data_IF_718158629057
#
_entry.id   IF_718158629057
#
_cell.length_a   1.000
_cell.length_b   1.000
_cell.length_c   1.000
_cell.angle_alpha   90.00
_cell.angle_beta   90.00
_cell.angle_gamma   90.00
#
_symmetry.space_group_name_H-M   'P 1'
#
loop_
_entity.id
_entity.type
_entity.pdbx_description
1 polymer ?
#
# COMPACT_ATOMS: atom_id res chain seq x y z
N UNK A 1 23.19 -8.06 -1.43
CA UNK A 1 21.93 -7.18 -2.01
C UNK A 1 22.07 -6.63 -0.37
N UNK A 2 21.92 -4.83 -0.66
CA UNK A 2 21.70 -4.09 0.48
C UNK A 2 20.62 -3.35 0.72
N UNK A 3 19.56 -3.50 -0.33
CA UNK A 3 18.58 -2.54 -0.24
C UNK A 3 17.71 -2.60 0.74
N UNK A 4 17.35 -3.69 1.56
CA UNK A 4 16.30 -3.46 2.68
C UNK A 4 16.88 -2.67 3.68
N UNK A 5 18.38 -2.71 4.19
CA UNK A 5 18.71 -1.32 4.97
C UNK A 5 18.56 0.01 4.99
N UNK A 6 17.80 0.56 3.74
CA UNK A 6 17.81 1.85 3.20
C UNK A 6 16.51 2.04 3.41
N UNK A 7 15.63 1.36 2.99
CA UNK A 7 14.26 0.83 2.88
C UNK A 7 13.77 0.97 4.16
N UNK A 8 14.00 0.43 5.50
CA UNK A 8 13.69 0.29 7.10
C UNK A 8 13.94 1.34 7.22
N UNK A 9 15.27 2.14 6.94
CA UNK A 9 15.78 3.40 7.37
C UNK A 9 14.50 4.69 6.96
N UNK A 10 13.60 4.38 5.52
CA UNK A 10 12.81 5.43 5.16
C UNK A 10 11.31 4.97 5.70
N UNK A 11 11.21 3.65 6.01
CA UNK A 11 10.09 3.16 6.44
C UNK A 11 9.76 3.98 8.09
N UNK A 12 10.94 4.14 8.78
CA UNK A 12 11.00 4.48 10.17
C UNK A 12 10.62 5.44 10.49
N UNK A 13 11.25 6.56 8.98
CA UNK A 13 10.71 8.17 8.66
C UNK A 13 9.46 8.18 8.52
N UNK A 14 8.28 8.02 8.68
CA UNK A 14 7.17 8.68 8.19
C UNK A 14 7.06 10.01 8.67
N UNK A 15 6.04 10.37 7.75
CA UNK A 15 5.03 11.77 8.18
C UNK A 15 4.19 11.97 7.80
N UNK A 16 3.05 11.68 8.44
CA UNK A 16 1.58 11.88 8.17
C UNK A 16 1.48 13.41 8.12
N UNK A 17 1.68 14.11 9.14
CA UNK A 17 1.26 15.61 9.23
C UNK A 17 1.57 16.17 7.81
N UNK A 18 2.73 15.76 7.21
CA UNK A 18 3.18 16.09 5.73
C UNK A 18 2.26 15.54 4.36
N UNK A 19 2.08 14.40 4.80
CA UNK A 19 1.37 13.57 3.84
C UNK A 19 -0.43 14.47 4.19
N UNK A 20 -0.53 14.18 4.94
CA UNK A 20 -2.30 14.83 4.83
C UNK A 20 -2.48 16.05 4.78
N UNK A 21 -1.89 17.13 4.71
CA UNK A 21 -1.32 18.27 4.24
C UNK A 21 -0.97 18.43 2.69
N UNK A 22 -0.21 17.41 2.25
CA UNK A 22 0.35 17.63 0.78
C UNK A 22 -1.05 16.71 -0.01
N UNK A 23 -2.35 15.60 0.79
CA UNK A 23 -2.77 15.19 -0.12
C UNK A 23 -4.61 15.73 -0.12
N UNK A 24 -4.48 16.44 1.44
CA UNK A 24 -5.73 17.40 1.98
C UNK A 24 -6.37 16.26 2.60
N UNK A 25 -6.21 15.24 2.31
CA UNK A 25 -6.87 14.01 3.39
C UNK A 25 -6.51 13.22 4.48
N UNK A 26 -6.89 13.29 5.75
CA UNK A 26 -6.56 12.10 6.44
C UNK A 26 -5.30 10.67 5.97
N UNK A 27 -4.73 10.64 6.73
CA UNK A 27 -4.32 9.40 6.45
C UNK A 27 -4.88 8.61 7.41
N UNK A 28 -5.61 7.64 6.83
CA UNK A 28 -6.52 6.19 7.84
C UNK A 28 -5.33 5.64 9.09
N UNK A 29 -6.16 5.48 9.91
CA UNK A 29 -5.42 5.51 11.18
C UNK A 29 -5.14 4.16 11.40
N UNK A 30 -5.46 2.71 10.75
CA UNK A 30 -5.17 1.77 10.76
C UNK A 30 -3.89 1.76 9.58
N UNK A 31 -3.47 2.47 8.97
CA UNK A 31 -2.02 2.50 8.28
C UNK A 31 -0.78 3.40 9.59
N UNK A 32 -1.73 4.25 9.75
CA UNK A 32 -0.59 5.06 11.02
C UNK A 32 -0.32 4.22 11.89
N UNK A 33 -1.39 3.19 12.86
CA UNK A 33 -0.67 2.33 13.52
C UNK A 33 0.01 1.34 12.56
N UNK A 34 0.02 1.01 12.01
CA UNK A 34 0.74 -0.26 10.93
C UNK A 34 2.11 0.32 11.06
N UNK A 35 2.12 1.34 10.82
CA UNK A 35 3.59 2.23 10.60
C UNK A 35 4.18 2.57 11.84
N UNK A 36 3.57 2.94 13.02
CA UNK A 36 3.89 2.79 14.15
C UNK A 36 4.31 2.15 15.13
N UNK A 37 3.70 0.74 14.75
CA UNK A 37 4.02 -0.42 15.48
C UNK A 37 5.63 -1.03 14.72
N UNK A 38 5.56 -1.05 13.47
CA UNK A 38 6.90 -1.28 13.27
C UNK A 38 6.02 -2.72 12.32
N UNK A 39 5.17 -3.03 12.24
CA UNK A 39 4.12 -4.46 11.58
C UNK A 39 4.46 -4.40 10.45
N UNK A 40 4.80 -3.16 9.83
CA UNK A 40 5.01 -3.31 8.31
C UNK A 40 6.07 -4.02 7.86
N UNK A 41 7.16 -3.83 8.74
CA UNK A 41 8.27 -5.03 8.55
C UNK A 41 8.07 -6.34 9.13
N UNK A 42 6.80 -6.73 9.16
CA UNK A 42 6.83 -8.48 9.54
C UNK A 42 5.50 -8.54 8.46
N UNK A 43 5.26 -7.30 7.37
CA UNK A 43 4.22 -8.07 6.28
C UNK A 43 4.75 -8.10 5.11
N UNK A 44 6.26 -8.08 4.65
CA UNK A 44 6.41 -7.92 3.71
C UNK A 44 6.48 -9.53 2.97
N UNK A 45 6.65 -9.66 1.63
CA UNK A 45 7.09 -10.55 0.81
C UNK A 45 5.65 -11.76 0.67
N UNK A 46 4.65 -10.80 1.30
CA UNK A 46 3.23 -11.76 1.08
C UNK A 46 2.43 -12.01 -0.39
N UNK A 47 1.98 -12.90 -0.49
CA UNK A 47 0.97 -13.03 -1.68
C UNK A 47 -0.38 -13.72 -0.73
N UNK A 48 -1.05 -12.96 -1.29
CA UNK A 48 -2.48 -13.58 -1.43
C UNK A 48 -3.14 -13.43 -2.05
N UNK A 49 -3.73 -14.78 -2.37
CA UNK A 49 -4.42 -15.81 -3.50
C UNK A 49 -5.86 -16.34 -3.04
N UNK A 50 -6.78 -15.08 -3.21
CA UNK A 50 -8.49 -15.75 -2.54
C UNK A 50 -8.68 -16.68 -4.29
N UNK A 51 -8.68 -18.25 -4.83
CA UNK A 51 -9.77 -18.38 -5.25
C UNK A 51 -11.12 -18.03 -5.37
N UNK A 52 -12.16 -17.79 -6.26
CA UNK A 52 -13.50 -17.70 -6.46
C UNK A 52 -14.37 -19.12 -5.81
N UNK A 53 -14.60 -18.54 -5.33
CA UNK A 53 -15.75 -19.01 -4.42
C UNK A 53 -16.83 -19.97 -5.48
N UNK A 54 -17.71 -20.85 -5.28
CA UNK A 54 -18.07 -21.48 -6.23
C UNK A 54 -19.34 -20.37 -6.72
N UNK A 55 -19.37 -19.00 -6.33
CA UNK A 55 -20.77 -18.21 -6.50
C UNK A 55 -19.95 -17.04 -7.22
N UNK A 56 -18.76 -17.45 -7.97
CA UNK A 56 -17.99 -16.33 -8.64
C UNK A 56 -17.72 -14.73 -8.48
N UNK A 57 -17.19 -14.43 -7.81
CA UNK A 57 -17.13 -13.45 -7.14
C UNK A 57 -15.36 -13.16 -7.65
N UNK A 58 -15.15 -12.09 -8.65
CA UNK A 58 -13.73 -12.02 -9.03
C UNK A 58 -12.24 -12.15 -7.73
N UNK A 59 -11.40 -12.99 -8.15
CA UNK A 59 -10.21 -13.30 -7.57
C UNK A 59 -9.64 -11.89 -6.94
N UNK A 60 -9.14 -12.04 -5.80
CA UNK A 60 -7.99 -11.25 -5.08
C UNK A 60 -6.61 -11.77 -5.02
N UNK A 61 -6.09 -11.11 -6.09
CA UNK A 61 -4.76 -11.42 -6.08
C UNK A 61 -3.76 -10.20 -5.07
N UNK A 62 -3.62 -9.95 -4.00
CA UNK A 62 -2.44 -8.86 -3.75
C UNK A 62 -1.12 -9.54 -3.56
N UNK A 63 0.29 -9.06 -4.41
CA UNK A 63 1.60 -9.29 -3.92
C UNK A 63 1.76 -7.96 -3.29
N UNK A 64 2.36 -8.38 -2.32
CA UNK A 64 3.30 -7.54 -1.58
C UNK A 64 5.13 -7.60 -1.19
N UNK A 65 5.87 -7.35 -2.14
CA UNK A 65 7.36 -7.34 -1.67
C UNK A 65 7.71 -6.59 -0.80
N UNK A 66 7.23 -5.19 -0.74
CA UNK A 66 7.55 -4.24 0.39
C UNK A 66 6.50 -2.85 0.44
N UNK A 67 6.29 -2.72 1.80
CA UNK A 67 5.58 -1.10 1.94
C UNK A 67 6.30 -0.08 1.53
N UNK A 68 5.40 1.12 1.04
CA UNK A 68 6.19 2.27 0.64
C UNK A 68 6.20 3.66 1.75
N UNK A 69 7.35 3.72 1.46
CA UNK A 69 7.75 4.94 3.07
C UNK A 69 6.61 5.93 2.68
N UNK A 70 6.19 6.22 3.96
CA UNK A 70 4.97 7.37 4.12
C UNK A 70 5.63 8.72 4.75
N UNK A 71 6.24 9.20 3.80
CA UNK A 71 7.42 10.99 4.29
C UNK A 71 7.22 11.65 3.01
N UNK A 72 7.98 13.02 3.57
CA UNK A 72 8.32 13.89 2.72
C UNK A 72 9.25 13.52 1.03
N UNK A 73 10.21 12.65 1.55
CA UNK A 73 11.17 12.55 0.47
C UNK A 73 10.81 11.81 -0.64
N UNK A 74 9.77 10.94 -0.25
CA UNK A 74 8.80 10.14 -1.16
C UNK A 74 8.05 10.84 -1.72
N UNK A 75 7.21 12.05 -1.00
CA UNK A 75 6.37 12.51 -1.89
C UNK A 75 6.93 13.93 -2.70
N UNK A 76 8.16 14.15 -2.59
CA UNK A 76 9.14 14.96 -3.16
C UNK A 76 9.23 14.82 -4.53
N UNK A 77 9.38 13.19 -4.55
CA UNK A 77 9.96 12.06 -5.79
C UNK A 77 8.85 11.09 -5.96
N UNK A 78 7.57 11.11 -6.61
CA UNK A 78 6.25 10.27 -6.44
C UNK A 78 6.68 9.45 -7.72
N UNK A 79 6.03 8.08 -7.46
CA UNK A 79 6.42 7.62 -8.72
C UNK A 79 5.68 8.66 -9.80
N UNK A 80 5.61 8.06 -11.24
CA UNK A 80 5.26 8.87 -12.52
C UNK A 80 3.74 8.10 -12.11
N UNK A 81 2.58 8.82 -12.32
CA UNK A 81 1.40 8.88 -12.63
C UNK A 81 0.51 8.52 -11.27
N UNK A 82 1.14 8.81 -10.09
CA UNK A 82 0.72 8.47 -8.30
C UNK A 82 0.99 9.68 -7.76
N UNK A 83 1.16 11.38 -8.44
CA UNK A 83 1.31 12.16 -7.85
C UNK A 83 1.05 12.84 -6.37
N UNK A 84 -1.02 12.17 -6.34
CA UNK A 84 -2.05 12.82 -5.91
C UNK A 84 -2.40 11.93 -5.36
N UNK A 85 -2.14 10.45 -5.36
CA UNK A 85 -2.47 9.19 -4.20
C UNK A 85 -1.20 8.68 -2.70
N UNK A 86 -1.90 8.26 -1.99
CA UNK A 86 -1.42 7.66 -1.14
C UNK A 86 -0.94 6.32 -1.53
N UNK A 87 0.28 6.42 -1.69
CA UNK A 87 0.80 5.34 -2.15
C UNK A 87 1.85 4.29 -0.73
N UNK A 88 1.06 2.92 -0.24
CA UNK A 88 1.11 2.61 0.64
C UNK A 88 2.14 0.67 0.68
N UNK A 89 2.10 0.39 -0.56
CA UNK A 89 2.63 -1.25 -0.96
C UNK A 89 3.12 -1.25 -2.31
N UNK A 90 3.60 -2.37 -2.33
CA UNK A 90 4.06 -2.38 -4.00
C UNK A 90 4.72 -4.15 -3.79
N UNK A 91 4.69 -4.31 -5.14
CA UNK A 91 4.73 -6.09 -5.65
C UNK A 91 6.19 -5.95 -5.64
N UNK A 92 7.08 -5.26 -6.03
CA UNK A 92 8.50 -5.16 -6.27
C UNK A 92 8.80 -5.30 -8.12
N UNK A 93 7.50 -5.19 -8.38
CA UNK A 93 8.09 -4.73 -9.85
C UNK A 93 7.72 -3.93 -10.56
N UNK A 94 7.72 -2.62 -9.52
CA UNK A 94 7.02 -1.08 -9.26
C UNK A 94 5.80 -1.35 -9.41
N UNK A 95 4.79 -2.24 -9.90
CA UNK A 95 3.31 -1.47 -9.14
C UNK A 95 3.07 -1.46 -7.46
N UNK A 96 1.97 -0.31 -7.71
CA UNK A 96 1.92 -0.40 -6.27
C UNK A 96 0.67 -0.29 -6.27
N UNK A 97 -0.11 -0.74 -4.69
CA UNK A 97 -1.51 -0.97 -4.06
C UNK A 97 -1.43 0.67 -4.10
N UNK A 98 -2.44 1.76 -4.34
CA UNK A 98 -2.84 3.28 -3.41
C UNK A 98 -4.19 3.43 -3.07
N UNK A 99 -4.02 4.65 -2.84
CA UNK A 99 -5.81 4.97 -2.32
C UNK A 99 -5.99 6.11 -2.51
N UNK A 100 -7.19 6.67 -3.17
CA UNK A 100 -7.37 8.21 -3.65
C UNK A 100 -7.97 8.93 -2.55
N UNK A 101 -7.13 10.30 -2.73
CA UNK A 101 -8.06 11.42 -1.84
C UNK A 101 -9.43 11.52 -1.69
N UNK A 102 -10.13 11.81 -3.34
CA UNK A 102 -11.03 11.98 -3.65
C UNK A 102 -12.46 10.60 -3.09
N UNK A 103 -11.96 9.57 -2.87
CA UNK A 103 -12.47 8.69 -2.48
C UNK A 103 -12.42 8.46 -0.81
N UNK A 104 -11.81 9.69 0.27
CA UNK A 104 -11.74 9.58 1.19
C UNK A 104 -10.76 8.08 1.92
N UNK A 105 -9.74 7.88 0.22
CA UNK A 105 -9.45 6.68 0.77
C UNK A 105 -9.94 5.01 1.36
N UNK A 106 -10.72 4.90 0.73
CA UNK A 106 -12.17 4.05 1.17
C UNK A 106 -11.66 3.04 0.12
N UNK A 107 -10.85 2.95 -1.14
CA UNK A 107 -10.86 1.75 -1.62
C UNK A 107 -9.27 1.81 -2.20
N UNK A 108 -9.13 0.52 -1.86
CA UNK A 108 -7.35 -0.01 -2.24
C UNK A 108 -7.79 -0.13 -4.23
N UNK A 109 -6.63 0.57 -5.06
CA UNK A 109 -6.81 0.41 -6.38
C UNK A 109 -5.46 -0.03 -6.61
N UNK A 110 -5.04 -0.95 -7.52
CA UNK A 110 -3.60 -1.88 -8.07
C UNK A 110 -3.34 -0.53 -8.87
N UNK A 111 -2.16 -0.13 -9.31
CA UNK A 111 -1.65 0.60 -10.41
C UNK A 111 -0.35 -0.09 -11.03
N UNK A 112 -1.02 -0.17 -11.96
CA UNK A 112 0.15 -1.09 -12.86
C UNK A 112 0.90 0.14 -13.77
N UNK A 113 2.27 0.16 -13.11
CA UNK A 113 3.06 0.85 -13.86
C UNK A 113 3.44 0.94 -15.64
N UNK A 114 3.64 -0.04 -15.94
CA UNK A 114 4.20 -0.16 -17.05
C UNK A 114 2.46 0.57 -18.57
N UNK A 115 1.36 0.22 -17.98
CA UNK A 115 0.10 0.75 -18.46
C UNK A 115 -0.26 2.10 -18.12
N UNK A 116 -0.18 2.71 -16.98
CA UNK A 116 -0.46 2.88 -15.97
C UNK A 116 -2.08 3.44 -15.59
N UNK A 117 -2.80 1.91 -15.87
CA UNK A 117 -3.94 1.54 -15.44
C UNK A 117 -3.85 1.14 -14.15
N UNK A 118 -5.45 1.59 -14.05
CA UNK A 118 -5.65 1.54 -11.92
C UNK A 118 -6.99 0.99 -12.00
N UNK A 119 -6.60 -0.26 -11.85
CA UNK A 119 -7.92 -1.33 -10.82
C UNK A 119 -8.30 -1.49 -9.55
N UNK A 120 -9.43 -1.68 -9.64
CA UNK A 120 -10.27 -1.08 -8.04
C UNK A 120 -9.90 -2.67 -7.71
N UNK A 121 -9.60 -2.61 -6.22
CA UNK A 121 -9.44 -4.50 -5.31
C UNK A 121 -10.97 -4.57 -4.85
N UNK A 122 -11.89 -3.62 -5.10
CA UNK A 122 -13.02 -3.46 -4.41
C UNK A 122 -13.04 -3.67 -2.64
N UNK A 123 -11.96 -3.95 -1.94
CA UNK A 123 -11.70 -3.75 -0.69
C UNK A 123 -11.39 -2.52 -0.43
N UNK A 124 -11.08 -1.92 1.40
CA UNK A 124 -10.98 -1.00 1.92
C UNK A 124 -9.76 -1.75 2.47
N UNK A 125 -8.52 -0.78 2.93
CA UNK A 125 -7.45 -0.62 3.71
C UNK A 125 -7.42 -1.34 4.90
N UNK A 126 -8.70 -1.42 5.91
CA UNK A 126 -8.30 -1.83 6.61
C UNK A 126 -8.71 -3.81 6.22
N UNK A 127 -9.66 -4.00 5.49
CA UNK A 127 -9.71 -5.46 4.97
C UNK A 127 -8.80 -5.67 4.37
N UNK A 128 -7.75 -5.12 3.17
CA UNK A 128 -6.52 -5.39 2.61
C UNK A 128 -5.33 -5.57 3.68
N UNK A 129 -4.94 -4.70 4.91
CA UNK A 129 -4.75 -5.21 6.08
C UNK A 129 -4.32 -6.43 6.65
N UNK A 130 -5.69 -6.52 7.08
CA UNK A 130 -6.55 -7.91 7.15
C UNK A 130 -5.96 -9.51 6.54
N UNK A 131 -6.38 -9.19 4.80
CA UNK A 131 -6.03 -10.39 4.47
C UNK A 131 -4.32 -10.99 4.56
N UNK A 132 -3.64 -9.48 4.02
CA UNK A 132 -1.98 -9.77 4.44
C UNK A 132 -1.52 -10.15 5.86
N UNK A 133 -2.40 -9.84 6.93
CA UNK A 133 -2.35 -10.69 8.42
C UNK A 133 -2.62 -11.93 8.77
N UNK A 134 -3.76 -12.54 8.09
CA UNK A 134 -3.96 -13.74 7.96
C UNK A 134 -3.15 -14.32 6.96
N UNK A 135 -2.44 -14.51 6.17
CA UNK A 135 -1.34 -15.10 5.21
C UNK A 135 -0.18 -15.02 5.85
N UNK A 136 0.29 -14.08 6.59
CA UNK A 136 1.60 -14.23 7.36
C UNK A 136 1.56 -15.46 8.29
N UNK A 137 0.13 -15.61 8.89
CA UNK A 137 0.49 -16.35 9.73
C UNK A 137 0.06 -18.05 9.32
N UNK A 138 -0.21 -18.36 8.14
CA UNK A 138 0.05 -19.78 7.98
C UNK A 138 1.03 -20.24 7.42
#
# INVERSE_FOLDING_TARGET
MTLSKNLDEKIKNFDFDYIESYLGNPVPSCLKELYSSGEVFELENIIVDEEDDDEGNDLLYICIANWEPLNEERYQRPWPGTEKYLNFAQDGSGNLFIAKPEENFEVVHFFDHETGELESLNINIPTFIGKVREWNED
#
